data_IF_168700069023
#
_entry.id   IF_168700069023
#
_cell.length_a   1.000
_cell.length_b   1.000
_cell.length_c   1.000
_cell.angle_alpha   90.00
_cell.angle_beta   90.00
_cell.angle_gamma   90.00
#
_symmetry.space_group_name_H-M   'P 1'
#
loop_
_entity.id
_entity.type
_entity.pdbx_description
1 polymer ?
#
# COMPACT_ATOMS: atom_id res chain seq x y z
N UNK A 1 26.36 22.65 -22.88
CA UNK A 1 26.72 21.22 -22.53
C UNK A 1 25.77 20.72 -21.13
N UNK A 2 24.29 20.27 -21.57
CA UNK A 2 23.68 19.46 -20.61
C UNK A 2 24.29 18.73 -19.49
N UNK A 3 24.14 19.33 -18.21
CA UNK A 3 24.87 18.40 -17.22
C UNK A 3 24.52 17.25 -17.20
N UNK A 4 22.63 17.53 -16.92
CA UNK A 4 22.26 16.44 -16.45
C UNK A 4 22.19 15.37 -17.49
N UNK A 5 22.10 13.63 -16.79
CA UNK A 5 22.70 12.64 -17.74
C UNK A 5 24.11 12.40 -17.37
N UNK A 6 25.28 13.00 -16.97
CA UNK A 6 26.49 12.93 -16.47
C UNK A 6 26.48 11.58 -15.40
N UNK A 7 27.41 10.54 -15.33
CA UNK A 7 27.99 10.41 -14.11
C UNK A 7 28.68 10.96 -13.16
N UNK A 8 28.20 10.81 -12.18
CA UNK A 8 29.15 11.63 -11.19
C UNK A 8 29.42 10.30 -9.80
N UNK A 9 30.66 10.65 -9.21
CA UNK A 9 31.11 10.47 -8.05
C UNK A 9 30.48 11.07 -6.85
N UNK A 10 29.85 10.15 -5.85
CA UNK A 10 29.10 10.94 -4.89
C UNK A 10 30.23 10.53 -3.42
N UNK A 11 29.77 12.61 -3.32
CA UNK A 11 30.99 12.95 -2.11
C UNK A 11 30.83 11.93 -0.71
N UNK A 12 32.01 11.73 0.15
CA UNK A 12 32.08 10.88 0.94
C UNK A 12 31.85 9.40 0.92
N UNK A 13 31.09 8.63 -0.09
CA UNK A 13 31.05 7.03 -0.25
C UNK A 13 31.82 6.69 -1.68
N UNK A 14 31.91 5.81 -1.79
CA UNK A 14 33.08 4.89 -2.94
C UNK A 14 31.69 4.30 -3.57
N UNK A 15 31.15 5.18 -4.72
CA UNK A 15 30.58 4.99 -5.97
C UNK A 15 30.02 5.99 -6.56
N UNK A 16 28.94 6.02 -7.27
CA UNK A 16 28.55 6.91 -8.33
C UNK A 16 26.93 7.01 -8.35
N UNK A 17 26.76 7.83 -9.22
CA UNK A 17 24.94 8.16 -9.59
C UNK A 17 25.22 8.86 -10.82
N UNK A 18 23.71 9.11 -11.19
CA UNK A 18 23.52 10.34 -12.64
C UNK A 18 23.38 11.20 -12.07
N UNK A 19 23.61 12.47 -12.72
CA UNK A 19 22.86 13.68 -12.57
C UNK A 19 21.82 13.95 -13.02
N UNK A 20 20.96 14.32 -12.45
CA UNK A 20 19.15 14.47 -12.98
C UNK A 20 18.90 15.68 -13.06
N UNK A 21 19.46 16.31 -11.63
CA UNK A 21 18.81 17.48 -11.54
C UNK A 21 20.22 18.57 -11.24
N UNK A 22 20.32 19.88 -11.79
CA UNK A 22 20.84 20.55 -11.33
C UNK A 22 20.17 22.58 -11.14
N UNK A 23 19.93 22.72 -10.21
CA UNK A 23 19.71 24.12 -9.58
C UNK A 23 18.94 24.28 -8.31
N UNK A 24 18.13 25.03 -7.91
CA UNK A 24 17.80 25.92 -6.70
C UNK A 24 16.11 24.78 -5.99
N UNK A 25 16.12 24.54 -5.22
CA UNK A 25 15.09 23.57 -4.50
C UNK A 25 14.38 24.40 -3.52
N UNK A 26 13.05 24.80 -3.54
CA UNK A 26 12.10 25.53 -3.17
C UNK A 26 12.02 25.19 -1.58
N UNK A 27 12.24 26.03 -0.86
CA UNK A 27 12.22 26.17 0.49
C UNK A 27 13.93 25.62 1.12
N UNK A 28 14.88 25.59 0.09
CA UNK A 28 16.22 25.49 0.40
C UNK A 28 17.29 26.62 -0.07
N UNK A 29 17.88 27.43 0.91
CA UNK A 29 18.73 28.14 0.22
C UNK A 29 19.93 27.22 -0.96
N UNK A 30 20.53 27.99 -1.42
CA UNK A 30 21.68 27.53 -2.53
C UNK A 30 21.53 26.94 -3.56
N UNK A 31 22.01 26.34 -4.26
CA UNK A 31 21.68 24.97 -5.55
C UNK A 31 22.42 23.80 -5.28
N UNK A 32 21.67 23.19 -5.96
CA UNK A 32 21.74 21.42 -6.01
C UNK A 32 21.84 20.14 -6.63
N UNK A 33 22.54 19.57 -6.74
CA UNK A 33 22.85 18.31 -7.78
C UNK A 33 21.90 17.30 -7.13
N UNK A 34 20.21 17.42 -7.80
CA UNK A 34 20.09 15.78 -7.76
C UNK A 34 20.82 14.56 -8.61
N UNK A 35 20.83 13.71 -8.03
CA UNK A 35 21.32 12.34 -8.54
C UNK A 35 20.35 11.34 -8.60
N UNK A 36 19.94 10.24 -8.97
CA UNK A 36 20.03 9.06 -9.14
C UNK A 36 21.33 8.46 -8.90
N UNK A 37 21.00 7.70 -7.72
CA UNK A 37 21.91 6.67 -6.93
C UNK A 37 22.11 5.23 -8.16
N UNK A 38 23.49 4.58 -8.44
CA UNK A 38 23.33 3.28 -8.81
C UNK A 38 24.01 2.12 -7.78
N UNK A 39 23.73 1.01 -8.01
CA UNK A 39 24.44 -0.15 -7.63
C UNK A 39 23.80 -0.06 -6.09
N UNK A 40 25.09 -0.34 -5.56
CA UNK A 40 24.67 -0.75 -3.56
C UNK A 40 24.59 0.68 -2.94
N UNK A 41 25.07 1.87 -3.37
CA UNK A 41 24.65 2.96 -3.01
C UNK A 41 23.29 3.11 -3.01
N UNK A 42 22.37 2.73 -3.57
CA UNK A 42 20.92 3.31 -4.32
C UNK A 42 19.89 2.83 -2.88
N UNK A 43 20.46 1.81 -2.79
CA UNK A 43 19.56 1.14 -1.22
C UNK A 43 20.12 1.20 -0.29
N UNK A 44 21.82 1.81 0.28
CA UNK A 44 22.06 2.70 0.99
C UNK A 44 21.80 4.15 1.60
N UNK A 45 21.77 4.69 0.50
CA UNK A 45 21.94 6.32 0.77
C UNK A 45 20.70 6.97 -0.01
N UNK A 46 19.94 6.18 -0.82
CA UNK A 46 18.95 7.06 -1.44
C UNK A 46 18.10 7.34 -0.04
N UNK A 47 17.59 8.82 -0.47
CA UNK A 47 16.76 9.03 0.56
C UNK A 47 15.20 9.76 -0.27
N UNK A 48 15.04 9.99 -1.45
CA UNK A 48 13.89 10.76 -1.99
C UNK A 48 13.41 10.03 -3.23
N UNK A 49 12.48 9.81 -4.15
CA UNK A 49 12.21 10.02 -5.28
C UNK A 49 12.54 11.15 -6.05
N UNK A 50 13.05 12.08 -5.81
CA UNK A 50 13.28 13.33 -6.70
C UNK A 50 12.56 13.89 -6.12
N UNK A 51 11.75 14.07 -5.33
CA UNK A 51 10.73 15.04 -4.77
C UNK A 51 11.28 15.90 -3.27
N UNK A 52 10.99 17.14 -2.97
CA UNK A 52 11.09 17.89 -2.43
C UNK A 52 9.50 19.04 -1.30
N UNK A 53 9.19 18.56 -0.68
CA UNK A 53 8.04 19.04 -0.29
C UNK A 53 6.69 18.92 -1.34
N UNK A 54 6.59 18.01 -1.79
CA UNK A 54 4.99 17.48 -2.65
C UNK A 54 5.90 18.42 -4.21
N UNK A 55 7.04 18.93 -4.42
CA UNK A 55 7.50 19.55 -5.63
C UNK A 55 8.55 18.52 -6.47
N UNK A 56 8.37 17.94 -7.73
CA UNK A 56 9.03 17.15 -8.24
C UNK A 56 10.04 17.59 -9.50
N UNK A 57 11.41 17.56 -8.74
CA UNK A 57 12.56 17.63 -9.56
C UNK A 57 13.14 16.94 -10.49
N UNK A 58 13.17 15.72 -10.54
CA UNK A 58 13.47 14.82 -11.35
C UNK A 58 13.18 13.08 -11.00
N UNK A 59 13.05 12.10 -11.94
CA UNK A 59 12.53 11.37 -11.87
C UNK A 59 13.52 9.94 -11.72
N UNK A 60 13.24 9.33 -11.00
CA UNK A 60 14.42 7.76 -10.50
C UNK A 60 13.41 7.17 -10.87
N UNK A 61 14.51 5.70 -11.36
CA UNK A 61 13.89 4.48 -12.34
C UNK A 61 13.78 3.53 -10.96
N UNK A 62 14.08 3.64 -9.46
CA UNK A 62 13.60 2.63 -8.91
C UNK A 62 13.41 3.82 -7.64
N UNK A 63 12.20 3.54 -6.62
CA UNK A 63 11.96 4.91 -6.20
C UNK A 63 12.92 5.02 -4.27
N UNK A 64 13.21 5.67 -3.91
CA UNK A 64 13.80 6.06 -2.76
C UNK A 64 15.36 6.12 -3.50
N UNK A 65 16.02 6.33 -4.33
CA UNK A 65 17.26 5.61 -5.12
C UNK A 65 18.15 7.48 -5.60
N UNK A 66 17.02 8.63 -4.77
CA UNK A 66 16.97 9.74 -4.98
C UNK A 66 18.08 10.21 -3.95
N UNK A 67 18.96 11.34 -4.08
CA UNK A 67 19.80 12.49 -3.13
C UNK A 67 19.59 13.51 -3.65
N UNK A 68 19.92 14.68 -3.19
CA UNK A 68 19.84 15.93 -3.52
C UNK A 68 21.90 16.35 -2.59
N UNK A 69 22.32 16.98 -3.39
CA UNK A 69 23.64 16.66 -2.54
C UNK A 69 23.97 18.46 -3.12
N UNK A 70 24.90 19.49 -2.19
CA UNK A 70 24.73 21.10 -2.29
C UNK A 70 25.75 21.01 -3.34
N UNK A 71 25.64 22.19 -4.79
CA UNK A 71 26.24 22.20 -5.79
C UNK A 71 27.77 21.99 -6.06
N UNK A 72 28.21 23.53 -4.78
CA UNK A 72 29.68 23.05 -4.15
C UNK A 72 30.38 21.48 -4.31
N UNK A 73 29.80 20.87 -3.39
CA UNK A 73 30.06 19.69 -2.39
C UNK A 73 30.17 18.50 -3.33
N UNK A 74 29.17 18.74 -4.78
CA UNK A 74 29.07 17.70 -6.32
C UNK A 74 30.27 17.85 -6.49
N UNK A 75 30.33 19.54 -7.02
CA UNK A 75 31.87 19.37 -7.60
C UNK A 75 33.17 19.03 -7.85
N UNK A 76 33.44 19.25 -6.29
CA UNK A 76 34.69 19.29 -5.73
C UNK A 76 35.16 17.50 -5.65
N UNK A 77 33.97 16.70 -6.06
CA UNK A 77 34.30 15.45 -6.51
C UNK A 77 34.67 14.83 -7.68
N UNK A 78 33.78 16.03 -8.18
CA UNK A 78 33.99 16.14 -9.96
C UNK A 78 34.34 16.97 -10.94
N UNK A 79 35.59 17.22 -10.73
CA UNK A 79 36.15 18.35 -11.73
C UNK A 79 35.65 18.40 -12.66
N UNK A 80 34.96 17.54 -13.96
CA UNK A 80 34.44 17.45 -15.07
C UNK A 80 33.01 17.89 -15.08
N UNK A 81 32.42 18.89 -13.68
CA UNK A 81 30.95 19.54 -14.23
C UNK A 81 31.85 21.02 -13.62
N UNK A 82 32.86 21.51 -13.80
CA UNK A 82 33.21 22.35 -13.63
C UNK A 82 33.58 23.29 -15.71
N UNK A 83 32.22 23.70 -15.67
CA UNK A 83 31.99 24.51 -16.83
C UNK A 83 32.18 26.16 -16.55
N UNK A 84 33.90 26.45 -16.55
CA UNK A 84 34.33 27.67 -16.65
C UNK A 84 33.65 28.52 -17.75
N UNK A 85 32.79 28.97 -17.12
CA UNK A 85 32.37 30.18 -18.20
C UNK A 85 32.73 31.38 -17.58
N UNK A 86 33.49 31.40 -16.83
CA UNK A 86 34.29 33.06 -16.06
C UNK A 86 35.75 32.86 -15.74
N UNK A 87 36.79 33.13 -17.05
CA UNK A 87 37.93 34.01 -16.78
C UNK A 87 38.82 32.74 -16.88
N UNK A 88 39.48 32.62 -17.83
CA UNK A 88 40.75 32.05 -18.15
C UNK A 88 42.09 33.23 -18.14
N UNK A 89 42.33 33.14 -17.06
CA UNK A 89 43.66 33.96 -17.27
C UNK A 89 45.20 32.87 -17.40
N UNK A 90 45.28 32.64 -18.13
CA UNK A 90 46.66 32.10 -18.36
C UNK A 90 47.56 31.92 -17.13
N UNK A 91 47.63 30.68 -17.00
CA UNK A 91 49.27 30.11 -16.53
C UNK A 91 49.79 29.58 -17.35
N UNK A 92 50.63 29.82 -18.44
CA UNK A 92 51.78 28.94 -18.71
C UNK A 92 52.70 28.81 -17.65
N UNK A 93 52.53 27.57 -17.34
CA UNK A 93 53.99 26.81 -16.53
C UNK A 93 55.20 26.39 -17.71
N UNK A 94 55.94 27.09 -17.64
CA UNK A 94 57.25 27.11 -18.63
C UNK A 94 58.03 26.04 -18.09
N UNK A 95 57.88 24.63 -18.36
CA UNK A 95 59.13 23.23 -18.28
C UNK A 95 59.86 23.70 -18.82
N UNK A 96 60.96 24.08 -18.47
CA UNK A 96 62.26 23.99 -19.03
C UNK A 96 62.65 22.64 -18.84
N UNK A 97 62.88 22.10 -19.57
CA UNK A 97 63.35 20.66 -20.08
C UNK A 97 64.75 21.19 -20.72
N UNK A 98 66.16 20.77 -19.77
CA UNK A 98 67.43 21.01 -20.18
C UNK A 98 68.17 20.05 -20.40
N UNK A 99 68.13 19.98 -22.05
CA UNK A 99 68.94 18.93 -22.65
C UNK A 99 70.66 19.09 -22.44
N UNK A 100 70.94 18.03 -21.87
CA UNK A 100 72.30 18.28 -21.64
C UNK A 100 73.18 17.40 -23.36
N UNK A 101 73.87 19.39 -23.77
CA UNK A 101 74.59 19.21 -24.67
C UNK A 101 75.98 19.34 -24.26
N UNK A 102 76.55 18.10 -25.19
CA UNK A 102 77.48 17.58 -24.54
C UNK A 102 78.76 18.41 -25.84
N UNK A 103 79.74 19.37 -25.74
CA UNK A 103 80.49 19.76 -26.89
C UNK A 103 81.79 19.27 -26.80
N UNK A 104 82.27 18.26 -27.49
CA UNK A 104 83.24 17.88 -28.33
C UNK A 104 84.29 19.06 -28.82
N UNK A 105 85.68 19.66 -28.67
CA UNK A 105 86.38 18.98 -29.18
C UNK A 105 88.09 19.34 -28.93
N UNK A 106 88.95 19.12 -28.96
CA UNK A 106 90.36 19.47 -28.99
C UNK A 106 91.26 20.60 -28.71
N UNK A 107 92.38 19.70 -28.07
CA UNK A 107 94.12 20.32 -28.15
C UNK A 107 93.87 21.63 -28.45
N UNK A 108 94.71 22.94 -27.28
CA UNK A 108 95.91 23.02 -27.63
C UNK A 108 96.12 23.90 -26.73
N UNK A 109 97.48 23.53 -26.18
CA UNK A 109 98.23 24.56 -24.81
C UNK A 109 98.37 25.95 -25.04
N UNK A 110 98.43 26.56 -23.65
CA UNK A 110 98.99 27.86 -23.01
C UNK A 110 99.00 28.02 -21.21
N UNK A 111 99.94 28.65 -20.74
CA UNK A 111 100.33 28.67 -19.45
C UNK A 111 99.40 30.13 -18.49
N UNK A 112 98.19 30.37 -18.25
CA UNK A 112 98.06 31.68 -18.03
C UNK A 112 96.70 31.25 -17.28
N UNK A 113 96.21 29.88 -16.57
CA UNK A 113 95.06 29.89 -16.03
C UNK A 113 94.85 29.69 -14.21
N UNK A 114 96.04 30.11 -13.62
CA UNK A 114 96.22 29.83 -12.52
C UNK A 114 95.12 30.83 -11.30
N UNK A 115 94.41 32.01 -11.70
CA UNK A 115 94.03 32.21 -10.22
C UNK A 115 92.36 32.34 -11.10
N UNK A 116 91.75 32.40 -12.31
CA UNK A 116 91.00 31.35 -12.52
C UNK A 116 90.31 29.93 -11.92
N UNK A 117 91.29 29.12 -11.86
CA UNK A 117 90.84 27.78 -11.75
C UNK A 117 90.47 27.41 -10.23
N UNK A 118 91.61 28.93 -9.20
CA UNK A 118 90.90 28.94 -7.76
C UNK A 118 89.66 29.78 -7.37
N UNK A 119 89.29 29.80 -8.23
CA UNK A 119 87.78 30.75 -8.09
C UNK A 119 86.99 29.51 -8.79
N UNK A 120 86.79 28.83 -9.86
CA UNK A 120 86.00 28.14 -10.12
C UNK A 120 85.94 26.71 -9.10
N UNK A 121 87.44 26.14 -8.70
CA UNK A 121 87.20 25.19 -7.13
C UNK A 121 86.17 25.89 -5.91
N UNK A 122 86.50 26.95 -5.35
CA UNK A 122 85.20 27.77 -5.06
C UNK A 122 83.98 27.75 -4.86
N UNK A 123 83.82 28.19 -6.65
CA UNK A 123 82.53 27.76 -7.03
C UNK A 123 81.75 26.47 -6.98
N UNK A 124 82.58 25.02 -7.35
CA UNK A 124 82.23 24.20 -7.16
C UNK A 124 82.00 23.49 -5.38
N UNK A 125 82.86 23.86 -5.12
CA UNK A 125 82.83 23.26 -3.54
C UNK A 125 81.85 24.28 -2.97
N UNK A 126 81.03 25.13 -3.02
CA UNK A 126 80.23 26.00 -2.77
C UNK A 126 78.73 24.89 -3.18
N UNK A 127 78.90 24.88 -4.03
CA UNK A 127 77.14 23.79 -4.98
C UNK A 127 77.52 22.59 -4.14
N UNK A 128 78.60 21.92 -4.19
CA UNK A 128 78.68 20.75 -3.20
C UNK A 128 78.05 20.95 -1.83
N UNK A 129 78.64 21.67 -0.94
CA UNK A 129 78.27 22.12 0.05
C UNK A 129 76.59 22.16 0.19
N UNK A 130 76.23 23.11 -0.55
CA UNK A 130 74.53 23.25 -0.71
C UNK A 130 74.26 21.88 -0.96
N UNK A 131 74.70 21.63 -2.09
CA UNK A 131 74.17 20.30 -2.26
C UNK A 131 73.73 18.71 -1.46
N UNK A 132 75.03 18.82 -0.61
CA UNK A 132 75.23 17.89 0.46
C UNK A 132 73.74 18.65 1.40
N UNK A 133 73.96 19.68 1.63
CA UNK A 133 72.69 19.86 2.90
C UNK A 133 71.30 20.40 2.26
N UNK A 134 71.18 20.10 0.70
CA UNK A 134 70.20 19.40 0.88
C UNK A 134 69.84 18.16 0.45
N UNK A 135 70.66 17.45 0.47
CA UNK A 135 70.38 15.90 0.47
C UNK A 135 70.40 15.32 1.75
N UNK A 136 71.32 16.12 2.67
CA UNK A 136 70.67 15.61 4.33
C UNK A 136 69.49 16.42 5.00
N UNK A 137 69.01 16.94 4.50
CA UNK A 137 67.46 17.95 4.71
C UNK A 137 66.32 16.81 4.11
N UNK A 138 66.75 16.56 2.78
CA UNK A 138 66.28 15.45 2.12
C UNK A 138 65.93 14.11 2.80
N UNK A 139 67.06 13.53 3.00
CA UNK A 139 67.38 12.21 3.92
C UNK A 139 66.43 12.25 5.47
N UNK A 140 66.37 13.60 6.29
CA UNK A 140 65.93 13.62 7.43
C UNK A 140 64.85 13.54 7.27
N UNK A 141 63.43 14.08 6.26
CA UNK A 141 62.62 14.16 5.57
C UNK A 141 61.96 12.58 5.16
N UNK A 142 62.94 12.12 4.43
CA UNK A 142 62.71 10.26 4.60
C UNK A 142 62.62 9.38 5.28
N UNK A 143 63.44 9.76 6.23
CA UNK A 143 63.60 8.73 8.32
C UNK A 143 62.21 9.27 8.56
N UNK A 144 62.08 10.52 8.78
CA UNK A 144 60.59 11.32 8.88
C UNK A 144 59.31 10.31 8.88
N UNK A 145 59.49 10.47 7.32
CA UNK A 145 58.17 9.08 6.70
C UNK A 145 58.17 8.31 6.47
N UNK A 146 59.47 7.36 6.60
CA UNK A 146 59.18 6.17 6.88
C UNK A 146 59.16 5.38 8.45
N UNK A 147 59.19 6.57 9.52
CA UNK A 147 58.87 6.73 10.31
C UNK A 147 57.36 6.71 10.84
N UNK A 148 56.54 7.58 10.18
CA UNK A 148 55.12 7.34 9.89
C UNK A 148 54.98 6.04 9.57
N UNK A 149 54.96 5.65 8.09
CA UNK A 149 55.15 4.55 7.32
C UNK A 149 54.82 3.28 8.39
N UNK A 150 55.80 3.28 9.14
CA UNK A 150 55.84 2.11 10.12
C UNK A 150 54.96 2.13 11.23
N UNK A 151 54.45 3.52 11.56
CA UNK A 151 53.80 3.69 12.80
C UNK A 151 52.07 3.44 12.30
N UNK A 152 51.51 3.74 10.84
CA UNK A 152 50.72 3.58 10.36
C UNK A 152 50.25 2.45 9.67
N UNK A 153 51.33 1.37 9.39
CA UNK A 153 51.00 -0.25 9.15
C UNK A 153 50.45 -1.12 9.51
N UNK A 154 51.01 -0.93 10.69
CA UNK A 154 49.99 -1.88 11.83
C UNK A 154 48.64 -1.84 12.16
N UNK A 155 48.41 -0.36 12.25
CA UNK A 155 46.93 0.09 12.21
C UNK A 155 46.08 -0.31 11.23
N UNK A 156 46.86 0.13 9.87
CA UNK A 156 45.86 -0.37 8.69
C UNK A 156 45.66 -2.17 8.46
N UNK A 157 46.47 -3.07 8.95
CA UNK A 157 46.63 -4.23 9.13
C UNK A 157 45.25 -4.64 10.48
N UNK A 158 45.37 -3.74 11.41
CA UNK A 158 44.25 -3.96 12.43
C UNK A 158 42.94 -3.09 11.36
N UNK A 159 42.94 -2.66 11.18
CA UNK A 159 41.99 -2.16 10.13
C UNK A 159 41.37 -3.17 9.20
N UNK A 160 41.99 -3.42 8.42
CA UNK A 160 41.12 -4.86 7.48
C UNK A 160 40.93 -6.01 8.28
N UNK A 161 41.55 -6.69 9.03
CA UNK A 161 41.31 -7.74 10.62
C UNK A 161 39.73 -7.09 10.75
N UNK A 162 39.57 -6.11 11.40
CA UNK A 162 38.18 -6.03 11.66
C UNK A 162 37.19 -5.46 10.46
N UNK A 163 37.19 -5.47 9.41
CA UNK A 163 36.76 -4.96 8.03
C UNK A 163 36.22 -6.94 7.80
N UNK A 164 37.41 -7.36 7.76
CA UNK A 164 37.02 -9.00 7.33
C UNK A 164 36.43 -9.41 8.57
N UNK A 165 36.59 -9.36 9.60
CA UNK A 165 35.39 -9.80 10.52
C UNK A 165 34.39 -9.22 10.84
N UNK A 166 33.76 -8.10 10.47
CA UNK A 166 32.50 -8.07 10.30
C UNK A 166 31.67 -8.15 8.78
N UNK A 167 32.49 -8.19 7.79
CA UNK A 167 32.70 -9.08 6.67
C UNK A 167 32.05 -10.69 6.88
N UNK A 168 32.60 -11.12 7.85
CA UNK A 168 31.93 -12.54 7.84
C UNK A 168 30.67 -12.99 9.16
N UNK A 169 30.52 -11.75 9.90
CA UNK A 169 29.55 -11.80 10.76
C UNK A 169 28.34 -11.22 9.94
N UNK A 170 28.46 -10.46 8.83
CA UNK A 170 27.29 -9.79 8.20
C UNK A 170 26.77 -11.40 7.38
N UNK A 171 27.90 -12.02 6.40
CA UNK A 171 27.94 -13.00 5.91
C UNK A 171 27.18 -14.34 6.24
N UNK A 172 27.67 -14.61 7.62
CA UNK A 172 26.92 -15.64 8.66
C UNK A 172 25.55 -15.09 8.74
N UNK A 173 24.94 -13.79 9.60
CA UNK A 173 23.48 -13.17 9.75
C UNK A 173 22.64 -13.63 8.03
N UNK A 174 23.68 -12.94 6.85
CA UNK A 174 22.59 -12.95 5.79
C UNK A 174 22.23 -14.77 5.13
N UNK A 175 23.19 -15.56 6.04
CA UNK A 175 23.17 -16.97 5.38
C UNK A 175 22.37 -17.37 6.40
N UNK A 176 21.89 -16.95 7.33
CA UNK A 176 21.09 -17.17 8.37
C UNK A 176 19.78 -16.85 8.15
N UNK A 177 19.19 -15.48 7.51
CA UNK A 177 17.99 -15.51 7.17
C UNK A 177 17.74 -16.09 6.01
N UNK A 178 18.70 -16.05 4.92
CA UNK A 178 17.94 -17.13 4.03
C UNK A 178 17.43 -17.96 4.54
N UNK A 179 17.95 -18.92 4.99
CA UNK A 179 17.91 -20.62 5.83
C UNK A 179 16.52 -20.22 6.25
N UNK A 180 16.73 -19.24 7.11
CA UNK A 180 14.84 -19.12 7.90
C UNK A 180 13.97 -18.58 6.44
N UNK A 181 13.99 -18.32 5.37
CA UNK A 181 13.44 -17.90 4.68
C UNK A 181 12.88 -18.77 3.79
N UNK A 182 14.03 -19.83 3.64
CA UNK A 182 13.67 -20.92 2.99
C UNK A 182 13.10 -22.16 3.74
N UNK A 183 13.15 -22.40 4.81
CA UNK A 183 12.38 -22.90 5.63
C UNK A 183 11.23 -22.46 6.19
N UNK A 184 10.58 -21.22 6.31
CA UNK A 184 9.36 -20.84 6.48
C UNK A 184 8.68 -20.54 5.32
N UNK A 185 9.45 -20.71 4.01
CA UNK A 185 9.29 -21.26 2.28
C UNK A 185 8.45 -22.71 2.27
N UNK A 186 9.34 -23.70 2.50
CA UNK A 186 9.29 -24.59 2.91
C UNK A 186 7.56 -25.03 3.62
N UNK A 187 7.54 -24.57 4.39
CA UNK A 187 6.13 -25.08 5.64
C UNK A 187 5.09 -24.15 5.03
N UNK A 188 5.36 -22.92 4.59
CA UNK A 188 4.19 -22.31 3.73
C UNK A 188 3.76 -23.27 2.68
N UNK A 189 4.44 -23.67 1.67
CA UNK A 189 3.96 -24.57 0.25
C UNK A 189 3.37 -26.08 1.33
N UNK A 190 4.16 -26.46 2.05
CA UNK A 190 3.24 -27.41 2.66
C UNK A 190 2.16 -27.37 3.84
N UNK A 191 1.61 -26.18 4.14
CA UNK A 191 0.32 -25.66 4.62
C UNK A 191 -0.47 -25.20 3.67
N UNK A 192 -0.10 -25.16 2.36
CA UNK A 192 -1.00 -24.74 1.36
C UNK A 192 -1.52 -25.74 0.39
N UNK A 193 -0.36 -26.62 0.49
CA UNK A 193 -0.72 -27.78 -0.34
C UNK A 193 -1.79 -28.81 0.49
N UNK A 194 -1.81 -28.94 1.87
CA UNK A 194 -2.31 -29.89 3.01
C UNK A 194 -3.84 -28.24 3.27
N UNK A 195 -4.08 -27.72 2.64
CA UNK A 195 -4.98 -26.82 3.17
C UNK A 195 -5.95 -27.15 1.48
N UNK A 196 -4.96 -27.06 0.23
CA UNK A 196 -5.61 -27.65 -1.00
C UNK A 196 -6.47 -28.53 -0.90
N UNK A 197 -5.61 -29.35 -0.33
CA UNK A 197 -6.05 -30.80 -0.21
C UNK A 197 -7.84 -31.10 0.45
N UNK A 198 -7.82 -30.44 2.08
CA UNK A 198 -8.79 -30.20 2.70
C UNK A 198 -9.84 -29.96 1.71
N UNK A 199 -9.44 -28.40 1.12
CA UNK A 199 -10.70 -27.79 0.35
C UNK A 199 -11.14 -28.61 -1.08
N UNK A 200 -10.42 -29.63 -1.48
CA UNK A 200 -10.93 -30.36 -2.50
C UNK A 200 -11.69 -31.61 -1.51
N UNK A 201 -11.32 -32.30 -0.94
CA UNK A 201 -12.16 -33.05 -0.24
C UNK A 201 -13.56 -32.73 0.34
N UNK A 202 -13.17 -31.39 0.46
CA UNK A 202 -14.79 -30.94 1.45
C UNK A 202 -16.07 -30.74 0.37
N UNK A 203 -14.81 -30.28 -1.00
CA UNK A 203 -15.95 -29.84 -2.16
C UNK A 203 -16.50 -30.99 -2.63
N UNK A 204 -15.92 -32.21 -2.70
CA UNK A 204 -16.03 -33.79 -3.08
C UNK A 204 -17.52 -34.00 -2.01
N UNK A 205 -17.24 -33.72 -0.82
CA UNK A 205 -18.05 -34.17 0.28
C UNK A 205 -19.74 -33.39 0.02
N UNK A 206 -19.25 -31.81 -0.40
CA UNK A 206 -20.52 -31.32 -0.92
C UNK A 206 -20.95 -31.55 -1.95
N UNK A 207 -20.45 -32.15 -2.90
CA UNK A 207 -20.79 -32.27 -4.37
C UNK A 207 -21.86 -33.97 -4.24
N UNK A 208 -21.07 -34.54 -3.13
CA UNK A 208 -21.79 -36.03 -2.76
C UNK A 208 -23.26 -35.75 -1.77
N UNK A 209 -23.16 -34.80 -0.89
CA UNK A 209 -24.12 -34.22 -0.32
C UNK A 209 -25.93 -33.41 -1.58
N UNK A 210 -25.22 -32.65 -2.33
CA UNK A 210 -25.56 -32.04 -3.10
C UNK A 210 -26.26 -33.26 -4.05
N UNK A 211 -25.15 -33.65 -5.21
CA UNK A 211 -25.59 -35.05 -5.97
C UNK A 211 -26.29 -35.75 -5.29
N UNK A 212 -26.90 -35.66 -3.91
CA UNK A 212 -27.39 -37.09 -3.34
C UNK A 212 -29.31 -37.24 -4.49
N UNK A 213 -28.84 -38.18 -5.27
CA UNK A 213 -29.88 -38.32 -6.24
C UNK A 213 -30.98 -38.64 -5.52
N UNK A 214 -31.00 -38.91 -4.17
CA UNK A 214 -32.23 -39.21 -3.37
C UNK A 214 -33.18 -37.50 -3.06
N UNK A 215 -32.16 -36.34 -2.76
CA UNK A 215 -33.24 -34.95 -2.58
C UNK A 215 -33.65 -35.00 -3.75
N UNK A 216 -32.73 -34.92 -5.25
CA UNK A 216 -33.67 -34.11 -6.48
C UNK A 216 -35.11 -34.85 -6.33
N UNK A 217 -34.73 -35.90 -6.15
CA UNK A 217 -36.05 -37.10 -6.90
C UNK A 217 -36.88 -36.87 -5.83
N UNK A 218 -36.32 -36.99 -4.47
CA UNK A 218 -37.64 -36.42 -3.63
C UNK A 218 -38.06 -35.16 -3.96
N UNK A 219 -37.47 -34.16 -3.73
CA UNK A 219 -38.29 -32.94 -4.32
C UNK A 219 -39.28 -32.36 -5.85
N UNK A 220 -39.13 -33.44 -6.69
CA UNK A 220 -39.39 -33.71 -7.83
C UNK A 220 -41.03 -34.86 -7.66
N UNK A 221 -40.70 -35.73 -6.58
CA UNK A 221 -42.04 -36.27 -5.77
C UNK A 221 -42.76 -35.01 -5.35
N UNK A 222 -42.19 -34.69 -4.06
CA UNK A 222 -42.88 -33.93 -3.63
C UNK A 222 -43.99 -32.51 -4.50
N UNK A 223 -42.75 -32.21 -5.62
CA UNK A 223 -43.46 -31.06 -6.53
C UNK A 223 -44.81 -31.77 -7.11
N UNK A 224 -45.06 -32.81 -8.08
CA UNK A 224 -45.66 -34.04 -8.07
C UNK A 224 -46.55 -34.06 -7.26
N UNK A 225 -46.75 -34.45 -6.32
CA UNK A 225 -48.03 -34.29 -5.01
C UNK A 225 -48.60 -32.98 -4.40
N UNK A 226 -47.83 -32.15 -4.87
CA UNK A 226 -48.38 -30.18 -4.59
C UNK A 226 -49.37 -30.20 -5.92
N UNK A 227 -48.76 -30.82 -7.24
CA UNK A 227 -49.75 -30.26 -8.04
C UNK A 227 -50.70 -30.53 -8.12
N UNK A 228 -50.84 -32.58 -7.45
CA UNK A 228 -51.92 -33.22 -7.78
C UNK A 228 -53.21 -32.56 -6.59
N UNK A 229 -52.40 -32.13 -5.32
CA UNK A 229 -53.23 -31.82 -4.09
C UNK A 229 -53.93 -30.47 -4.57
N UNK A 230 -53.47 -29.63 -5.37
CA UNK A 230 -53.67 -28.46 -6.33
C UNK A 230 -54.67 -28.34 -7.18
N UNK A 231 -54.56 -29.34 -7.99
CA UNK A 231 -55.76 -29.70 -8.90
C UNK A 231 -56.90 -30.36 -7.91
N UNK A 232 -57.23 -30.93 -7.04
CA UNK A 232 -57.96 -31.37 -6.09
C UNK A 232 -58.58 -30.56 -5.40
N UNK A 233 -58.05 -29.74 -5.05
CA UNK A 233 -58.37 -28.38 -4.29
C UNK A 233 -59.27 -27.70 -5.63
N UNK A 234 -59.02 -27.32 -6.43
CA UNK A 234 -59.52 -26.17 -7.53
C UNK A 234 -61.04 -27.38 -7.76
N UNK A 235 -60.95 -28.34 -8.05
CA UNK A 235 -61.81 -29.14 -7.94
C UNK A 235 -63.07 -29.19 -6.98
N UNK A 236 -62.16 -29.11 -6.17
CA UNK A 236 -63.34 -29.37 -4.80
C UNK A 236 -63.97 -27.71 -4.63
N UNK A 237 -62.99 -27.02 -4.89
CA UNK A 237 -63.28 -25.72 -5.21
C UNK A 237 -64.81 -25.33 -5.78
N UNK A 238 -64.46 -25.50 -7.29
CA UNK A 238 -65.64 -25.29 -8.33
C UNK A 238 -66.61 -26.07 -7.65
N UNK A 239 -66.95 -27.23 -7.46
CA UNK A 239 -67.74 -27.97 -7.01
C UNK A 239 -68.58 -27.00 -5.96
N UNK A 240 -67.62 -26.58 -4.62
CA UNK A 240 -68.56 -25.70 -4.16
C UNK A 240 -69.20 -24.53 -4.76
N UNK A 241 -68.00 -23.96 -5.26
CA UNK A 241 -69.19 -22.76 -6.20
C UNK A 241 -70.53 -23.44 -7.12
N UNK A 242 -70.26 -24.26 -7.42
CA UNK A 242 -71.57 -24.79 -8.31
C UNK A 242 -72.57 -25.07 -7.13
N UNK A 243 -72.47 -25.98 -6.25
CA UNK A 243 -73.38 -26.27 -4.84
C UNK A 243 -73.62 -24.71 -4.40
N UNK A 244 -72.98 -23.81 -3.94
CA UNK A 244 -73.01 -22.63 -4.10
C UNK A 244 -74.34 -22.15 -4.69
N UNK A 245 -74.09 -21.66 -6.23
CA UNK A 245 -74.95 -21.31 -7.33
C UNK A 245 -76.52 -21.74 -7.28
N UNK A 246 -76.53 -23.42 -7.09
CA UNK A 246 -77.74 -24.49 -7.20
C UNK A 246 -78.29 -23.81 -5.41
N UNK A 247 -77.68 -23.71 -4.67
CA UNK A 247 -78.30 -22.98 -3.35
C UNK A 247 -79.24 -21.78 -3.35
N UNK A 248 -78.16 -20.61 -4.06
CA UNK A 248 -78.97 -19.15 -4.40
C UNK A 248 -80.30 -19.54 -5.34
N UNK A 249 -80.22 -20.42 -6.24
CA UNK A 249 -81.07 -20.67 -7.52
C UNK A 249 -82.03 -20.99 -6.74
N UNK A 250 -82.11 -22.05 -5.82
CA UNK A 250 -83.32 -22.74 -4.97
C UNK A 250 -84.01 -22.08 -4.06
N UNK A 251 -83.06 -20.94 -3.53
CA UNK A 251 -83.64 -19.42 -2.50
C UNK A 251 -84.09 -18.86 -3.16
N UNK A 252 -83.67 -18.21 -4.32
CA UNK A 252 -84.68 -17.29 -4.99
C UNK A 252 -86.00 -18.05 -5.56
N UNK A 253 -86.24 -19.49 -6.00
CA UNK A 253 -87.27 -19.56 -6.30
C UNK A 253 -88.16 -19.96 -5.21
N UNK A 254 -87.57 -20.26 -4.02
CA UNK A 254 -88.37 -20.75 -2.78
C UNK A 254 -89.22 -18.84 -2.13
N UNK A 255 -87.68 -17.74 -2.16
CA UNK A 255 -88.12 -16.30 -2.25
C UNK A 255 -89.24 -16.08 -3.06
N UNK A 256 -89.40 -16.67 -4.55
CA UNK A 256 -90.18 -15.69 -5.26
C UNK A 256 -91.67 -16.61 -5.29
N UNK A 257 -91.85 -17.93 -4.54
CA UNK A 257 -92.75 -18.88 -4.25
C UNK A 257 -93.50 -18.03 -2.71
N UNK A 258 -92.40 -17.51 -1.54
CA UNK A 258 -92.55 -16.92 -0.39
C UNK A 258 -93.68 -15.28 -0.94
N UNK A 259 -93.10 -15.28 -1.99
CA UNK A 259 -93.79 -13.29 -2.59
C UNK A 259 -94.91 -13.35 -2.86
N UNK A 260 -94.86 -14.47 -3.84
CA UNK A 260 -96.16 -14.72 -4.65
C UNK A 260 -97.53 -15.22 -3.63
N UNK A 261 -97.54 -15.91 -2.70
CA UNK A 261 -97.86 -15.97 -1.64
C UNK A 261 -98.59 -14.78 -0.72
N UNK A 262 -97.43 -13.99 -0.69
CA UNK A 262 -97.86 -12.67 0.08
C UNK A 262 -99.11 -11.82 -0.24
N UNK A 263 -98.22 -11.66 -2.41
CA UNK A 263 -99.13 -10.99 -3.15
C UNK A 263 -100.48 -11.07 -3.08
N UNK A 264 -100.97 -12.58 -2.99
CA UNK A 264 -102.25 -13.10 -2.81
C UNK A 264 -102.92 -12.80 -1.42
N UNK A 265 -102.12 -12.16 -0.49
CA UNK A 265 -103.01 -12.30 0.71
C UNK A 265 -103.14 -10.61 1.32
N UNK A 266 -102.65 -9.81 0.01
CA UNK A 266 -102.43 -7.92 0.18
C UNK A 266 -103.63 -7.59 -0.66
N UNK A 267 -104.45 -8.46 -1.23
CA UNK A 267 -105.69 -7.29 -2.10
C UNK A 267 -106.99 -6.86 -1.30
N UNK A 268 -107.08 -6.90 -0.39
CA UNK A 268 -107.65 -6.12 0.85
C UNK A 268 -107.05 -5.63 1.87
N UNK A 269 -106.93 -4.01 2.21
CA UNK A 269 -107.17 -3.18 3.24
C UNK A 269 -107.56 -2.01 2.85
N UNK A 270 -108.73 -1.25 2.52
CA UNK A 270 -108.31 0.39 2.21
C UNK A 270 -108.50 0.97 3.40
N UNK A 271 -107.71 1.28 3.78
CA UNK A 271 -107.82 2.59 5.09
C UNK A 271 -108.38 2.91 6.59
N UNK A 272 -107.80 2.85 7.83
CA UNK A 272 -108.22 3.88 8.56
C UNK A 272 -107.01 4.57 9.44
N UNK A 273 -107.01 5.71 9.29
CA UNK A 273 -105.95 6.23 10.32
C UNK A 273 -105.95 5.63 11.66
N UNK A 274 -104.70 5.53 12.19
CA UNK A 274 -104.48 6.54 13.37
C UNK A 274 -102.68 6.21 13.95
N UNK A 275 -102.40 7.64 13.93
CA UNK A 275 -101.27 8.02 14.85
C UNK A 275 -100.34 6.18 14.90
N UNK A 276 -99.04 6.63 14.81
CA UNK A 276 -98.17 5.14 15.55
C UNK A 276 -97.71 5.47 17.35
N UNK A 277 -97.84 4.34 17.79
CA UNK A 277 -97.68 4.94 19.09
C UNK A 277 -96.10 4.39 19.40
N UNK A 278 -95.25 5.81 19.85
CA UNK A 278 -93.94 5.19 20.13
C UNK A 278 -94.00 4.46 21.92
N UNK A 279 -93.63 3.05 21.44
CA UNK A 279 -93.28 2.35 22.83
C UNK A 279 -92.17 2.84 23.75
N UNK A 280 -92.67 2.86 24.57
CA UNK A 280 -91.93 2.92 26.14
C UNK A 280 -92.39 1.93 26.46
N UNK A 281 -90.91 1.26 26.90
CA UNK A 281 -91.16 0.06 26.86
C UNK A 281 -91.46 -0.25 28.31
N UNK A 282 -92.01 -1.13 29.43
CA UNK A 282 -92.52 -1.35 30.57
C UNK A 282 -91.96 -1.64 31.94
N UNK A 283 -90.46 -1.34 31.02
CA UNK A 283 -89.17 -1.80 31.81
C UNK A 283 -88.08 -1.01 31.30
N UNK A 284 -87.45 -0.04 31.90
CA UNK A 284 -86.44 0.19 31.39
C UNK A 284 -85.11 -0.95 31.12
N UNK A 285 -85.00 -1.88 30.15
CA UNK A 285 -84.09 -2.77 30.40
C UNK A 285 -83.01 -2.18 29.70
N UNK A 286 -81.74 -1.94 29.79
CA UNK A 286 -80.35 -1.56 29.07
C UNK A 286 -80.07 -2.38 28.83
N UNK A 287 -80.45 -2.38 26.95
CA UNK A 287 -79.81 -2.77 26.11
C UNK A 287 -78.57 -3.84 26.13
N UNK A 288 -77.80 -3.36 27.13
CA UNK A 288 -76.44 -3.79 27.46
C UNK A 288 -76.90 -5.30 28.87
N UNK A 289 -78.23 -5.20 29.05
CA UNK A 289 -77.90 -6.48 29.98
C UNK A 289 -78.36 -8.04 29.41
N UNK A 290 -77.08 -8.83 30.23
CA UNK A 290 -77.09 -10.07 29.58
C UNK A 290 -75.61 -9.89 28.32
N UNK A 291 -74.82 -9.18 28.46
CA UNK A 291 -73.59 -9.46 27.61
C UNK A 291 -72.57 -9.37 28.68
N UNK A 292 -71.76 -10.56 28.18
CA UNK A 292 -70.34 -10.04 28.89
C UNK A 292 -69.66 -9.20 28.46
N UNK A 293 -69.36 -9.05 30.02
CA UNK A 293 -68.61 -7.15 30.02
C UNK A 293 -67.16 -7.39 29.21
N UNK A 294 -67.12 -6.97 28.28
CA UNK A 294 -66.01 -6.83 27.62
C UNK A 294 -65.03 -5.38 27.39
N UNK A 295 -63.77 -5.42 27.95
CA UNK A 295 -62.48 -4.71 27.80
C UNK A 295 -62.16 -4.13 26.66
N UNK A 296 -62.19 -2.94 25.93
CA UNK A 296 -61.95 -2.19 25.13
C UNK A 296 -60.09 -1.99 25.44
N UNK A 297 -59.85 -2.11 26.47
CA UNK A 297 -58.63 -1.29 27.16
C UNK A 297 -57.79 -2.75 26.74
N UNK A 298 -57.68 -3.79 27.03
CA UNK A 298 -57.18 -5.11 27.48
C UNK A 298 -57.57 -6.26 26.37
N UNK A 299 -58.54 -6.18 25.89
CA UNK A 299 -59.67 -7.23 24.83
C UNK A 299 -59.99 -7.96 25.61
N UNK A 300 -60.02 -8.33 26.95
CA UNK A 300 -60.52 -9.60 27.67
C UNK A 300 -61.93 -9.35 28.00
N UNK A 301 -62.62 -10.46 28.35
CA UNK A 301 -64.19 -10.64 28.87
C UNK A 301 -64.10 -10.66 30.53
N UNK A 302 -64.65 -9.97 31.07
CA UNK A 302 -65.59 -9.94 32.57
C UNK A 302 -65.36 -8.83 33.03
N UNK A 303 -64.74 -7.68 32.78
CA UNK A 303 -65.25 -6.40 33.27
C UNK A 303 -65.19 -5.00 32.32
N UNK A 304 -65.48 -4.12 32.73
CA UNK A 304 -65.90 -3.17 31.70
C UNK A 304 -64.19 -2.21 31.92
N UNK A 305 -64.09 -1.40 30.26
CA UNK A 305 -63.03 -0.56 30.94
C UNK A 305 -62.61 0.59 31.82
N UNK A 306 -63.77 0.62 32.57
CA UNK A 306 -63.51 1.83 33.64
C UNK A 306 -63.01 1.05 35.31
N UNK A 307 -63.27 -0.34 35.08
CA UNK A 307 -62.73 -1.21 36.05
C UNK A 307 -61.31 -2.27 35.93
N UNK A 308 -60.95 -1.57 34.54
CA UNK A 308 -59.54 -2.40 33.85
C UNK A 308 -58.62 -3.21 35.14
N UNK A 309 -58.53 -3.90 35.79
CA UNK A 309 -56.97 -4.49 36.81
C UNK A 309 -55.86 -4.03 36.26
N UNK A 310 -55.38 -3.98 34.85
CA UNK A 310 -54.55 -4.12 33.80
C UNK A 310 -54.26 -2.61 33.34
N UNK A 311 -55.11 -1.41 33.92
CA UNK A 311 -54.68 -0.11 32.96
C UNK A 311 -53.77 0.38 33.46
N UNK A 312 -52.73 0.10 34.23
CA UNK A 312 -51.70 0.49 34.58
C UNK A 312 -50.03 -0.29 33.76
N UNK A 313 -50.68 -1.50 33.61
CA UNK A 313 -49.80 -2.41 32.63
C UNK A 313 -49.41 -1.96 30.98
N UNK A 314 -50.10 -0.82 30.66
CA UNK A 314 -49.67 -0.58 29.08
C UNK A 314 -48.97 0.55 29.13
N UNK A 315 -47.65 0.61 30.14
CA UNK A 315 -46.30 1.65 29.61
C UNK A 315 -45.44 0.68 30.07
#
# INVERSE_FOLDING_TARGET
MDLVGTQVTVPGSRGHGILRYYGPIDGKAGVFGGIELIGPLATSRGKNSGNVDGVQYFDVKIPQTGLFIPWERLRSSNPQLDNDTSGRISRQSSGNGRQLHIPKRSTQSTPEKNRDSRQEALFYKQQYETLKEETEKKSAILTELQRTVAELEPLLEEYERDLQERDKKLAKQRAEFERARENWRESMDLMSSTQQETELFYEEKLKELEGGANIEALKKLHEKEIDELQRKLEASQSRVETLEKQLEAEKNKNDRKALDDISTKMAHTSLNNNQLPIYEPKKQTDPSTGRDNWCGLCEQDGHVASECPYENDAF
#
